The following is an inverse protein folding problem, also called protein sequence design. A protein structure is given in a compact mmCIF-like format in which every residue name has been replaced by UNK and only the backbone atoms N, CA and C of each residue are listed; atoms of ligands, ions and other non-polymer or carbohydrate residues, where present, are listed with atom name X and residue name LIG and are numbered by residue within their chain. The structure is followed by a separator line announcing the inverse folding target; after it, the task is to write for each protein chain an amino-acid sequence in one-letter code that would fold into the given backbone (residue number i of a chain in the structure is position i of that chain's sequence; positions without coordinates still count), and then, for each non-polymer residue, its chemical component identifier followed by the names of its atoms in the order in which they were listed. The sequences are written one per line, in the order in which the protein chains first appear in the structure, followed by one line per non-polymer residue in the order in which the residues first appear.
data_IF_047178524399
#
_entry.id   IF_047178524399
#
_cell.length_a   1.000
_cell.length_b   1.000
_cell.length_c   1.000
_cell.angle_alpha   90.00
_cell.angle_beta   90.00
_cell.angle_gamma   90.00
#
_symmetry.space_group_name_H-M   'P 1'
#
loop_
_entity.id
_entity.type
_entity.pdbx_description
1 polymer ?
#
# COMPACT_ATOMS: atom_id res chain seq x y z
N UNK A 1 -18.30 -12.04 -6.09
CA UNK A 1 -17.42 -11.59 -5.46
C UNK A 1 -17.74 -10.26 -4.35
N UNK A 2 -17.90 -10.51 -2.75
CA UNK A 2 -18.05 -9.82 -1.62
C UNK A 2 -17.25 -8.59 -1.77
N UNK A 3 -18.39 -7.33 -1.77
CA UNK A 3 -17.10 -6.11 -1.42
C UNK A 3 -16.70 -5.93 -0.53
N UNK A 4 -15.38 -6.29 -0.23
CA UNK A 4 -15.05 -6.58 0.98
C UNK A 4 -14.52 -5.03 1.48
N UNK A 5 -15.34 -4.20 2.42
CA UNK A 5 -15.02 -3.07 3.26
C UNK A 5 -14.46 -2.96 4.40
N UNK A 6 -12.71 -2.51 4.88
CA UNK A 6 -12.64 -2.55 5.99
C UNK A 6 -12.98 -0.79 6.66
N UNK A 7 -12.98 -1.18 8.26
CA UNK A 7 -13.59 0.32 8.50
C UNK A 7 -12.48 0.47 9.72
N UNK A 8 -12.18 1.66 9.73
CA UNK A 8 -11.73 2.27 11.13
C UNK A 8 -12.37 3.43 11.43
N UNK A 9 -12.05 4.07 12.92
CA UNK A 9 -12.82 5.62 13.32
C UNK A 9 -12.88 6.58 12.04
N UNK A 10 -11.72 6.53 11.10
CA UNK A 10 -11.83 7.92 10.08
C UNK A 10 -11.65 7.25 8.94
N UNK A 11 -11.60 6.26 8.49
CA UNK A 11 -11.29 5.75 6.93
C UNK A 11 -12.06 4.50 6.81
N UNK A 12 -12.06 4.37 5.56
CA UNK A 12 -13.03 3.56 4.65
C UNK A 12 -12.14 3.05 3.67
N UNK A 13 -11.75 1.52 3.60
CA UNK A 13 -11.40 0.92 2.76
C UNK A 13 -12.00 -0.02 1.77
N UNK A 14 -12.30 0.56 0.53
CA UNK A 14 -12.88 -0.08 -0.38
C UNK A 14 -12.21 -0.57 -1.68
N UNK A 15 -13.15 -1.28 -2.27
CA UNK A 15 -12.59 -1.32 -4.13
C UNK A 15 -12.32 -0.21 -4.91
N UNK A 16 -11.35 0.01 -6.05
CA UNK A 16 -11.30 0.66 -7.21
C UNK A 16 -12.68 0.99 -7.61
N UNK A 17 -12.90 1.74 -8.09
CA UNK A 17 -14.35 2.00 -9.29
C UNK A 17 -13.37 2.50 -10.73
N UNK A 18 -13.67 2.39 -11.78
CA UNK A 18 -13.09 2.96 -12.70
C UNK A 18 -13.55 4.85 -12.47
N UNK A 19 -14.73 4.75 -11.91
CA UNK A 19 -14.74 6.39 -12.18
C UNK A 19 -14.53 6.89 -10.64
N UNK A 20 -13.30 6.26 -10.46
CA UNK A 20 -12.62 7.08 -9.33
C UNK A 20 -11.33 8.06 -10.05
N UNK A 21 -11.31 7.60 -11.54
CA UNK A 21 -9.90 8.02 -12.37
C UNK A 21 -9.68 9.56 -12.29
N UNK A 22 -10.26 10.41 -12.07
CA UNK A 22 -10.44 11.72 -11.73
C UNK A 22 -9.73 12.04 -10.71
N UNK A 23 -10.36 11.41 -9.15
CA UNK A 23 -9.88 11.62 -7.63
C UNK A 23 -7.91 10.60 -8.18
N UNK A 24 -7.73 9.17 -8.79
CA UNK A 24 -7.02 8.84 -8.51
C UNK A 24 -5.58 9.94 -9.75
N UNK A 25 -5.98 10.15 -10.70
CA UNK A 25 -5.30 11.23 -11.55
C UNK A 25 -4.81 12.58 -10.51
N UNK A 26 -5.70 13.43 -9.73
CA UNK A 26 -5.09 14.27 -8.66
C UNK A 26 -4.27 14.09 -7.93
N UNK A 27 -3.92 12.75 -7.41
CA UNK A 27 -3.24 12.67 -6.44
C UNK A 27 -1.62 11.79 -7.38
N UNK A 28 -2.16 11.47 -8.17
CA UNK A 28 -0.56 10.51 -9.37
C UNK A 28 -0.53 11.21 -9.72
N UNK A 29 -0.74 12.34 -10.24
CA UNK A 29 -0.11 13.81 -10.72
C UNK A 29 1.06 14.32 -10.57
N UNK A 30 1.21 14.56 -8.89
CA UNK A 30 1.99 14.81 -7.98
C UNK A 30 3.18 14.26 -8.24
N UNK A 31 4.37 14.95 -8.09
CA UNK A 31 5.41 14.29 -8.64
C UNK A 31 6.21 13.95 -7.19
N UNK A 32 5.76 14.22 -6.22
CA UNK A 32 6.23 14.09 -4.98
C UNK A 32 5.59 12.49 -4.11
N UNK A 33 4.47 11.87 -4.95
CA UNK A 33 3.50 10.69 -4.43
C UNK A 33 4.04 9.65 -4.93
N UNK A 34 3.99 9.60 -6.76
CA UNK A 34 4.50 8.83 -7.47
C UNK A 34 5.66 8.25 -7.10
N UNK A 35 6.84 8.78 -7.34
CA UNK A 35 8.47 8.50 -7.43
C UNK A 35 8.51 7.73 -5.98
N UNK A 36 8.18 8.18 -5.11
CA UNK A 36 8.12 7.47 -3.06
C UNK A 36 7.58 6.31 -3.57
N UNK A 37 6.54 5.95 -4.21
CA UNK A 37 6.40 4.94 -4.24
C UNK A 37 6.40 3.86 -5.24
N UNK A 38 7.56 4.17 -6.37
CA UNK A 38 8.02 3.28 -6.59
C UNK A 38 7.44 3.41 -8.21
N UNK A 39 6.59 4.22 -8.86
CA UNK A 39 5.84 4.58 -9.85
C UNK A 39 6.25 5.36 -10.54
N UNK A 40 5.84 6.10 -11.55
CA UNK A 40 5.97 7.45 -12.60
C UNK A 40 4.54 8.30 -12.43
N UNK A 41 4.49 9.55 -12.21
CA UNK A 41 3.35 10.11 -12.05
C UNK A 41 2.62 10.06 -13.29
N UNK A 42 1.23 9.96 -13.35
CA UNK A 42 0.05 9.99 -14.32
C UNK A 42 0.00 11.23 -15.13
N UNK A 43 -0.18 10.70 -16.30
CA UNK A 43 -0.30 12.04 -17.17
C UNK A 43 -1.65 12.35 -18.01
N UNK A 44 -2.46 11.47 -17.27
CA UNK A 44 -4.02 11.59 -17.93
C UNK A 44 -4.97 11.25 -16.70
N UNK A 45 -6.11 11.40 -17.13
CA UNK A 45 -7.25 10.49 -16.53
C UNK A 45 -7.81 9.21 -17.16
N UNK A 46 -7.39 9.13 -18.52
CA UNK A 46 -7.27 7.68 -18.84
C UNK A 46 -6.09 6.85 -18.28
N UNK A 47 -4.82 7.21 -18.03
CA UNK A 47 -4.01 6.67 -17.85
C UNK A 47 -4.38 6.64 -16.26
N UNK A 48 -4.78 7.02 -15.70
CA UNK A 48 -5.65 6.38 -14.29
C UNK A 48 -6.59 5.58 -14.41
N UNK A 49 -7.49 5.94 -15.33
CA UNK A 49 -8.54 5.09 -15.48
C UNK A 49 -7.79 2.99 -15.64
N UNK A 50 -6.86 3.45 -16.76
CA UNK A 50 -6.14 2.21 -17.00
C UNK A 50 -5.16 1.16 -15.75
N UNK A 51 -4.91 2.36 -15.03
CA UNK A 51 -4.33 1.55 -13.71
C UNK A 51 -4.93 1.20 -12.84
N UNK A 52 -6.72 1.57 -12.86
CA UNK A 52 -7.48 1.16 -11.70
C UNK A 52 -7.89 -0.16 -12.45
N UNK A 53 -7.89 -0.34 -13.94
CA UNK A 53 -8.50 -1.35 -14.62
C UNK A 53 -7.64 -2.65 -14.36
N UNK A 54 -6.00 -2.27 -14.83
CA UNK A 54 -5.23 -3.30 -14.89
C UNK A 54 -4.39 -3.94 -13.26
N UNK A 55 -4.75 -2.54 -12.63
CA UNK A 55 -3.56 -3.00 -11.53
C UNK A 55 -5.11 -3.07 -9.98
N UNK A 56 -5.25 -2.39 -10.14
CA UNK A 56 -6.16 -2.13 -9.08
C UNK A 56 -7.41 -3.05 -8.88
N UNK A 57 -8.10 -3.11 -9.95
CA UNK A 57 -9.16 -3.96 -9.82
C UNK A 57 -9.13 -5.71 -9.56
N UNK A 58 -8.38 -5.46 -8.09
CA UNK A 58 -8.07 -7.21 -7.75
C UNK A 58 -8.81 -7.17 -6.41
N UNK A 59 -8.51 -8.61 -5.62
CA UNK A 59 -8.91 -8.69 -4.42
C UNK A 59 -8.09 -8.15 -3.22
N UNK A 60 -6.88 -7.57 -3.88
CA UNK A 60 -5.96 -7.45 -2.83
C UNK A 60 -5.51 -5.93 -2.49
N UNK A 61 -6.69 -5.46 -3.11
CA UNK A 61 -6.42 -3.58 -3.47
C UNK A 61 -7.31 -2.78 -3.67
N UNK A 62 -7.39 -2.06 -2.27
CA UNK A 62 -8.35 -1.18 -1.71
C UNK A 62 -7.84 0.79 -1.48
N UNK A 63 -8.94 1.40 -2.35
CA UNK A 63 -8.56 3.10 -2.35
C UNK A 63 -8.73 3.38 -0.39
N UNK A 64 -8.09 3.83 -0.05
CA UNK A 64 -8.23 4.32 1.36
C UNK A 64 -9.19 5.73 1.04
N UNK A 65 -10.47 5.96 1.51
CA UNK A 65 -11.41 7.01 1.75
C UNK A 65 -11.27 7.80 2.77
N UNK A 66 -11.32 8.84 2.98
CA UNK A 66 -11.68 9.54 4.56
C UNK A 66 -13.31 9.49 4.84
N UNK A 67 -13.71 9.20 5.67
CA UNK A 67 -14.67 9.34 6.22
C UNK A 67 -15.78 10.32 6.28
N UNK A 68 -14.66 11.57 7.01
CA UNK A 68 -15.50 12.66 6.75
C UNK A 68 -15.44 13.70 5.09
N UNK A 69 -14.62 13.46 4.50
CA UNK A 69 -14.16 14.52 3.50
C UNK A 69 -14.86 13.49 2.49
N UNK A 70 -15.46 12.21 2.16
CA UNK A 70 -15.28 11.41 1.36
C UNK A 70 -14.60 11.33 -0.29
N UNK A 71 -13.42 11.83 0.70
CA UNK A 71 -12.51 11.72 -0.91
C UNK A 71 -11.61 10.60 -0.51
N UNK A 72 -10.91 10.12 -1.64
CA UNK A 72 -9.93 9.26 -1.76
C UNK A 72 -8.52 10.11 -1.44
N UNK A 73 -7.75 9.10 -0.21
CA UNK A 73 -6.71 9.90 0.45
C UNK A 73 -5.61 9.38 0.06
N UNK A 74 -5.34 7.63 -0.64
CA UNK A 74 -4.46 6.92 -0.80
C UNK A 74 -5.00 5.48 -1.51
N UNK A 75 -3.95 4.56 -1.23
CA UNK A 75 -4.00 2.98 -1.89
C UNK A 75 -3.51 2.48 -0.55
N UNK A 76 -3.79 1.01 -0.19
CA UNK A 76 -3.43 0.12 0.31
C UNK A 76 -3.67 -1.37 -0.21
N UNK A 77 -2.69 -2.06 0.13
CA UNK A 77 -2.73 -3.26 -0.73
C UNK A 77 -1.88 -4.25 -0.01
N UNK A 78 -2.20 -6.01 -0.51
CA UNK A 78 -0.98 -6.93 -0.51
C UNK A 78 -0.77 -7.79 -1.50
N UNK A 79 0.48 -8.03 -1.57
CA UNK A 79 1.22 -8.54 -2.55
C UNK A 79 1.01 -10.61 -2.32
N UNK A 80 1.06 -11.58 -2.83
CA UNK A 80 0.91 -12.99 -2.79
C UNK A 80 2.64 -13.16 -3.29
N UNK A 81 2.95 -14.25 -2.82
CA UNK A 81 4.44 -14.68 -3.71
C UNK A 81 4.57 -14.79 -5.00
N UNK A 82 3.68 -14.60 -5.52
CA UNK A 82 3.26 -14.63 -7.15
C UNK A 82 3.31 -13.27 -7.90
N UNK A 83 2.97 -12.07 -7.03
CA UNK A 83 3.34 -10.48 -6.90
C UNK A 83 4.27 -9.77 -6.29
N UNK A 84 5.05 -10.73 -5.21
CA UNK A 84 5.67 -9.72 -4.43
C UNK A 84 7.04 -9.22 -5.16
N UNK A 85 7.34 -8.00 -4.31
CA UNK A 85 8.73 -7.17 -5.35
C UNK A 85 9.95 -8.26 -4.61
N UNK A 86 9.56 -8.65 -3.28
CA UNK A 86 10.98 -9.52 -2.24
C UNK A 86 10.35 -10.98 -2.33
N UNK A 87 11.51 -11.84 -2.27
CA UNK A 87 10.95 -13.20 -2.10
C UNK A 87 10.75 -13.48 -0.68
N UNK A 88 9.35 -14.49 -0.63
CA UNK A 88 8.18 -14.15 0.40
C UNK A 88 7.99 -16.06 0.19
N UNK A 89 7.33 -16.23 1.47
CA UNK A 89 6.76 -17.76 1.09
C UNK A 89 5.96 -17.86 0.60
N UNK A 90 5.02 -19.23 0.00
CA UNK A 90 3.71 -18.99 -0.47
C UNK A 90 2.61 -18.62 0.25
N UNK A 91 2.65 -18.84 1.35
CA UNK A 91 1.36 -18.66 2.79
C UNK A 91 1.53 -17.04 3.71
N UNK A 92 2.88 -16.35 3.02
CA UNK A 92 3.17 -14.86 3.12
C UNK A 92 2.23 -13.91 2.48
N UNK A 93 2.66 -13.02 3.03
CA UNK A 93 2.09 -11.68 2.10
C UNK A 93 3.38 -9.84 2.30
N UNK A 94 3.35 -9.61 1.24
CA UNK A 94 3.77 -8.08 1.16
C UNK A 94 2.58 -7.15 1.01
N UNK A 95 2.89 -6.23 2.20
CA UNK A 95 1.81 -5.26 2.13
C UNK A 95 2.39 -4.04 1.53
N UNK A 96 1.87 -3.20 0.54
CA UNK A 96 2.41 -1.66 0.16
C UNK A 96 1.04 -1.01 0.73
N UNK A 97 1.33 0.63 0.50
CA UNK A 97 0.58 1.24 0.59
C UNK A 97 1.25 2.90 0.24
N UNK A 98 0.58 3.71 -0.21
CA UNK A 98 0.84 5.46 -0.27
C UNK A 98 -0.25 6.24 0.00
N UNK A 99 -0.31 7.34 0.37
CA UNK A 99 -1.16 8.26 0.76
C UNK A 99 -0.62 9.73 -0.38
N UNK A 100 -2.02 10.38 -0.26
CA UNK A 100 -1.46 11.78 -1.49
C UNK A 100 -1.39 12.77 -0.13
N UNK A 101 -0.26 13.52 -1.19
CA UNK A 101 0.52 14.69 0.05
C UNK A 101 -0.22 15.35 1.21
N UNK A 102 -1.24 15.82 0.61
CA UNK A 102 -2.07 16.54 1.92
C UNK A 102 -2.51 16.03 2.47
N UNK A 103 -2.36 14.43 2.61
CA UNK A 103 -2.62 13.63 3.98
C UNK A 103 -1.54 13.26 5.03
N UNK A 104 -0.39 13.76 4.57
CA UNK A 104 0.79 12.94 5.49
C UNK A 104 0.77 13.93 6.65
N UNK A 105 1.67 12.98 7.04
CA UNK A 105 1.76 13.54 8.81
C UNK A 105 0.90 13.48 9.78
N UNK A 106 -0.38 12.64 9.52
CA UNK A 106 -1.42 12.78 10.03
C UNK A 106 -2.06 11.40 10.43
N UNK A 107 -1.23 10.43 10.24
CA UNK A 107 -1.09 9.13 10.56
C UNK A 107 -1.69 7.98 9.55
N UNK A 108 -2.84 8.52 9.04
CA UNK A 108 -3.95 8.14 7.95
C UNK A 108 -2.91 6.19 7.53
N UNK A 109 -1.74 6.91 6.93
CA UNK A 109 -1.12 5.65 6.48
C UNK A 109 -0.58 4.36 7.68
N UNK A 110 -0.43 5.00 8.81
CA UNK A 110 -0.27 3.79 10.12
C UNK A 110 -2.05 3.31 9.90
N UNK A 111 -2.93 3.90 10.04
CA UNK A 111 -4.25 3.35 10.53
C UNK A 111 -4.53 2.74 9.19
N UNK A 112 -4.66 2.80 7.77
CA UNK A 112 -5.10 1.74 7.26
C UNK A 112 -4.01 0.58 7.07
N UNK A 113 -3.14 0.73 7.47
CA UNK A 113 -1.89 -0.46 7.57
C UNK A 113 -2.09 -1.52 9.19
N UNK A 114 -2.44 -0.80 9.81
CA UNK A 114 -3.55 -1.79 10.95
C UNK A 114 -4.78 -2.70 10.48
N UNK A 115 -5.61 -1.72 9.45
CA UNK A 115 -6.77 -2.58 9.47
C UNK A 115 -6.37 -3.43 8.20
N UNK A 116 -5.49 -3.72 7.50
CA UNK A 116 -4.69 -4.58 6.42
C UNK A 116 -4.10 -5.53 7.33
N UNK A 117 -3.49 -5.07 8.04
CA UNK A 117 -2.80 -6.20 8.71
C UNK A 117 -3.91 -7.30 9.37
N UNK A 118 -4.64 -6.91 10.18
CA UNK A 118 -5.84 -7.73 10.65
C UNK A 118 -6.57 -8.34 9.89
N UNK A 119 -6.79 -7.73 8.72
CA UNK A 119 -7.31 -8.53 7.66
C UNK A 119 -6.38 -9.47 6.88
N UNK A 120 -5.51 -9.33 6.75
CA UNK A 120 -3.94 -10.18 6.39
C UNK A 120 -4.08 -11.26 6.91
N UNK A 121 -4.08 -10.93 8.65
CA UNK A 121 -3.54 -11.83 9.61
C UNK A 121 -4.82 -13.08 9.85
N UNK A 122 -6.11 -12.54 10.23
CA UNK A 122 -7.51 -12.73 11.13
C UNK A 122 -8.30 -13.14 10.08
N UNK A 123 -8.26 -13.06 8.69
CA UNK A 123 -8.94 -13.32 7.32
C UNK A 123 -8.74 -13.92 6.34
N UNK A 124 -7.71 -13.68 6.33
CA UNK A 124 -6.69 -14.36 5.33
C UNK A 124 -5.73 -15.41 5.63
N UNK A 125 -5.80 -15.31 7.29
CA UNK A 125 -4.34 -16.08 7.64
C UNK A 125 -2.77 -16.46 6.94
N UNK A 126 -2.40 -15.36 6.67
CA UNK A 126 -1.09 -15.29 5.75
C UNK A 126 -0.51 -15.56 7.37
N UNK A 127 0.71 -16.15 7.21
CA UNK A 127 1.82 -16.76 8.09
C UNK A 127 2.55 -15.93 8.93
N UNK A 128 3.35 -15.20 7.77
CA UNK A 128 4.02 -14.46 7.85
C UNK A 128 3.57 -12.63 6.97
N UNK A 129 4.15 -11.37 7.47
CA UNK A 129 3.78 -9.83 6.73
C UNK A 129 4.81 -9.23 6.65
N UNK A 130 5.19 -9.09 5.01
CA UNK A 130 6.50 -8.47 4.69
C UNK A 130 5.87 -7.10 4.36
N UNK A 131 6.81 -5.99 4.39
CA UNK A 131 7.38 -5.29 3.64
C UNK A 131 8.56 -4.53 3.07
N UNK A 132 8.39 -3.59 2.54
CA UNK A 132 9.73 -2.88 1.97
C UNK A 132 9.57 -1.03 2.20
N UNK A 133 10.55 -0.91 1.93
CA UNK A 133 10.52 0.59 1.88
C UNK A 133 11.99 1.35 1.17
N UNK A 134 12.02 2.23 0.02
CA UNK A 134 13.19 2.74 -0.61
C UNK A 134 14.07 3.22 0.88
N UNK A 135 15.38 3.33 1.04
CA UNK A 135 16.06 3.80 1.60
C UNK A 135 16.30 5.10 1.63
N UNK A 136 15.37 6.22 0.96
CA UNK A 136 15.19 7.43 0.89
C UNK A 136 13.99 7.46 1.31
N UNK A 137 13.51 7.01 2.08
CA UNK A 137 11.85 7.15 2.34
C UNK A 137 11.73 6.34 4.20
N UNK A 138 12.23 7.83 4.45
CA UNK A 138 12.27 7.17 6.44
C UNK A 138 11.44 7.42 6.98
N UNK A 139 10.07 8.09 6.02
CA UNK A 139 8.44 8.13 6.50
C UNK A 139 7.71 6.92 5.92
N UNK A 140 8.24 6.43 5.06
CA UNK A 140 7.39 4.91 5.04
C UNK A 140 8.39 4.05 6.07
N UNK A 141 9.50 3.88 6.36
CA UNK A 141 9.96 3.22 7.75
C UNK A 141 9.44 3.54 8.98
N UNK A 142 9.41 4.71 8.96
CA UNK A 142 8.40 5.27 10.25
C UNK A 142 7.15 4.65 10.57
N UNK A 143 6.73 4.20 9.49
CA UNK A 143 4.59 4.05 9.32
C UNK A 143 4.33 2.31 9.48
N UNK A 144 5.86 1.72 9.00
CA UNK A 144 5.93 0.07 8.97
C UNK A 144 6.86 0.12 11.02
N UNK A 145 7.56 0.47 11.25
CA UNK A 145 8.05 0.55 12.61
C UNK A 145 6.26 0.47 13.82
N UNK A 146 5.35 1.90 13.33
CA UNK A 146 4.79 1.86 14.30
C UNK A 146 3.35 0.81 13.98
N UNK A 147 3.68 0.02 12.96
CA UNK A 147 3.03 -1.36 12.73
C UNK A 147 3.27 -2.58 13.22
N UNK A 148 4.42 -2.45 14.09
CA UNK A 148 5.12 -3.54 14.43
C UNK A 148 6.52 -4.20 13.83
N UNK A 149 6.37 -3.31 12.42
CA UNK A 149 7.52 -4.24 11.48
C UNK A 149 9.19 -3.83 11.84
N UNK A 150 10.07 -5.00 11.82
CA UNK A 150 11.17 -4.91 12.18
C UNK A 150 12.37 -4.70 11.01
N UNK A 151 13.66 -4.17 10.80
CA UNK A 151 14.15 -4.57 9.99
C UNK A 151 14.91 -5.81 10.07
N UNK A 152 14.95 -6.31 9.13
CA UNK A 152 15.55 -8.21 8.47
C UNK A 152 17.13 -8.06 8.48
N UNK A 153 17.42 -6.85 7.75
CA UNK A 153 19.03 -6.53 7.55
C UNK A 153 19.05 -6.72 6.18
N UNK A 154 18.12 -7.27 5.53
CA UNK A 154 17.87 -7.38 4.03
C UNK A 154 18.10 -6.31 3.36
N UNK A 155 18.74 -6.47 2.11
CA UNK A 155 18.28 -5.19 1.10
C UNK A 155 18.02 -6.00 -0.34
N UNK A 156 17.32 -5.59 -1.26
CA UNK A 156 16.42 -6.02 -2.22
C UNK A 156 16.95 -4.50 -3.52
N UNK A 157 16.65 -5.22 -4.10
CA UNK A 157 16.51 -4.38 -6.15
C UNK A 157 15.36 -4.35 -6.36
N UNK A 158 14.25 -3.39 -5.73
CA UNK A 158 12.59 -3.13 -6.61
C UNK A 158 13.26 -2.52 -7.64
N UNK A 159 12.06 -2.90 -9.09
CA UNK A 159 11.88 -1.94 -10.23
C UNK A 159 10.83 -1.22 -9.89
N UNK A 160 10.65 -0.10 -10.65
CA UNK A 160 9.59 0.72 -10.35
C UNK A 160 8.40 -0.16 -11.26
N UNK A 161 7.44 0.35 -10.54
CA UNK A 161 6.29 -0.62 -11.26
C UNK A 161 5.64 -0.30 -12.81
N UNK A 162 6.21 1.06 -13.28
CA UNK A 162 6.12 1.63 -14.78
C UNK A 162 7.30 1.31 -15.64
N UNK A 163 8.10 0.57 -14.89
CA UNK A 163 9.64 0.14 -15.51
C UNK A 163 10.45 1.35 -15.24
N UNK A 164 11.69 1.42 -15.03
CA UNK A 164 12.76 2.39 -14.43
C UNK A 164 13.86 1.50 -14.27
N UNK A 165 14.93 2.16 -13.10
CA UNK A 165 16.12 1.83 -12.91
C UNK A 165 15.06 0.88 -11.35
N UNK A 166 16.13 -0.09 -11.03
CA UNK A 166 15.53 -0.30 -9.81
C UNK A 166 16.59 0.29 -8.55
N UNK A 167 15.74 0.60 -7.44
CA UNK A 167 16.01 1.09 -6.37
C UNK A 167 16.06 0.86 -5.52
N UNK A 168 16.91 0.44 -4.83
CA UNK A 168 17.72 -0.35 -2.96
C UNK A 168 16.00 0.03 -2.15
N UNK A 169 15.87 -0.95 -1.96
CA UNK A 169 14.91 -1.24 -0.75
C UNK A 169 15.59 -1.75 0.47
N UNK A 170 15.12 -1.29 1.56
CA UNK A 170 15.25 -2.35 2.89
C UNK A 170 13.67 -3.18 3.13
N UNK A 171 14.35 -4.62 3.58
CA UNK A 171 13.02 -5.80 3.75
C UNK A 171 12.62 -5.44 5.52
N UNK A 172 11.29 -5.55 5.39
CA UNK A 172 10.83 -5.18 6.72
C UNK A 172 10.28 -6.80 6.91
N UNK A 173 9.71 -7.33 8.51
CA UNK A 173 8.71 -8.38 9.10
C UNK A 173 8.39 -7.90 9.93
N UNK A 174 7.09 -8.14 9.89
CA UNK A 174 6.49 -8.12 11.29
C UNK A 174 6.35 -8.69 12.26
N UNK A 175 6.60 -8.52 13.11
CA UNK A 175 6.83 -9.35 14.36
C UNK A 175 5.21 -9.59 15.27
N UNK A 176 4.79 -10.75 14.53
CA UNK A 176 4.02 -11.33 15.31
C UNK A 176 3.19 -11.55 16.69
N UNK A 177 4.51 -11.97 17.38
CA UNK A 177 4.45 -12.58 18.24
C UNK A 177 4.18 -11.50 20.34
N UNK A 178 3.04 -12.07 20.65
CA UNK A 178 2.41 -11.93 21.76
C UNK A 178 1.59 -10.12 21.22
N UNK A 179 1.32 -9.79 20.00
CA UNK A 179 0.12 -8.91 19.66
C UNK A 179 -1.15 -9.37 19.38
N UNK A 180 -1.99 -8.74 19.69
CA UNK A 180 -3.29 -9.12 19.34
C UNK A 180 -3.57 -7.53 18.85
N UNK A 181 -3.83 -8.44 17.03
CA UNK A 181 -4.02 -7.20 16.10
C UNK A 181 -6.14 -6.90 16.20
#
# INVERSE_FOLDING_TARGET
MENEILHSERLLLRRWEESDAEELFKIASDPDVGPRAGWETHRSVEESREVIRRIFSNDATWAIVCKETKLIVGCIGYFTHATSNIPIGESDCEVGYWVAKPFWNQGICTEALRLLLHHCLCVKHFQEIWADHFIGNPASARVLEKCGFRDTGLLNRCSHLLGGDKDMVRVMRLETHGKTF
#
